data_IF_259217897788
#
_entry.id   IF_259217897788
#
_cell.length_a   1.000
_cell.length_b   1.000
_cell.length_c   1.000
_cell.angle_alpha   90.00
_cell.angle_beta   90.00
_cell.angle_gamma   90.00
#
_symmetry.space_group_name_H-M   'P 1'
#
loop_
_entity.id
_entity.type
_entity.pdbx_description
1 polymer ?
#
# COMPACT_ATOMS: atom_id res chain seq x y z
N UNK A 1 -15.06 1.06 1.80
CA UNK A 1 -16.77 0.99 1.77
C UNK A 1 -16.55 0.89 4.01
N UNK A 2 -15.52 -0.08 4.27
CA UNK A 2 -15.16 0.08 5.62
C UNK A 2 -15.35 0.96 6.61
N UNK A 3 -14.28 1.89 5.80
CA UNK A 3 -13.56 3.45 6.89
C UNK A 3 -14.67 4.37 6.60
N UNK A 4 -15.91 4.23 5.86
CA UNK A 4 -16.80 5.49 5.34
C UNK A 4 -17.93 5.23 6.05
N UNK A 5 -18.30 4.05 6.16
CA UNK A 5 -19.44 3.17 7.27
C UNK A 5 -18.66 3.60 8.60
N UNK A 6 -17.71 3.47 9.12
CA UNK A 6 -17.37 3.47 10.33
C UNK A 6 -16.82 4.83 10.80
N UNK A 7 -17.35 5.73 9.70
CA UNK A 7 -17.04 7.40 10.15
C UNK A 7 -15.42 7.41 10.40
N UNK A 8 -14.41 6.59 9.74
CA UNK A 8 -13.09 6.88 9.89
C UNK A 8 -12.04 7.82 9.11
N UNK A 9 -12.46 8.14 7.76
CA UNK A 9 -11.80 7.90 6.58
C UNK A 9 -11.00 9.36 7.09
N UNK A 10 -11.73 10.85 7.53
CA UNK A 10 -11.02 11.45 7.69
C UNK A 10 -9.77 11.48 8.56
N UNK A 11 -10.11 10.29 9.16
CA UNK A 11 -8.70 10.48 10.48
C UNK A 11 -7.70 9.69 9.71
N UNK A 12 -7.93 9.12 8.59
CA UNK A 12 -7.07 8.40 7.85
C UNK A 12 -6.37 9.62 6.80
N UNK A 13 -7.02 10.20 6.34
CA UNK A 13 -6.33 11.77 5.46
C UNK A 13 -5.76 12.66 6.18
N UNK A 14 -6.08 13.07 7.08
CA UNK A 14 -5.60 14.00 8.03
C UNK A 14 -4.77 13.92 8.79
N UNK A 15 -5.07 12.56 9.42
CA UNK A 15 -4.12 12.06 10.71
C UNK A 15 -4.12 12.28 12.16
N UNK A 16 -3.91 12.22 13.11
CA UNK A 16 -4.33 12.55 14.21
C UNK A 16 -3.22 13.02 14.75
N UNK A 17 -3.08 14.07 15.30
CA UNK A 17 -1.81 14.84 15.72
C UNK A 17 -2.00 15.31 17.69
N UNK A 18 -1.67 14.82 18.61
CA UNK A 18 -1.81 14.98 19.73
C UNK A 18 -1.49 16.52 20.30
N UNK A 19 -2.39 17.11 21.21
CA UNK A 19 -1.96 18.42 22.08
C UNK A 19 -0.95 18.17 22.91
N UNK A 20 -0.18 19.36 22.91
CA UNK A 20 0.83 19.26 23.75
C UNK A 20 0.50 19.87 25.02
N UNK A 21 1.26 20.00 25.59
CA UNK A 21 1.38 19.63 27.80
C UNK A 21 0.65 21.20 27.90
N UNK A 22 0.71 21.89 26.97
CA UNK A 22 0.09 23.65 27.41
C UNK A 22 -1.29 23.83 27.00
N UNK A 23 -1.96 22.75 26.82
CA UNK A 23 -3.84 22.64 26.47
C UNK A 23 -4.83 22.95 27.55
N UNK A 24 -5.65 23.44 27.09
CA UNK A 24 -6.67 23.79 28.05
C UNK A 24 -7.12 22.39 28.45
N UNK A 25 -7.81 22.15 29.48
CA UNK A 25 -8.65 20.75 29.64
C UNK A 25 -9.81 20.94 28.84
N UNK A 26 -10.23 21.84 28.05
CA UNK A 26 -11.21 21.68 26.82
C UNK A 26 -10.81 20.97 25.39
N UNK A 27 -9.67 21.66 25.24
CA UNK A 27 -8.53 20.96 24.24
C UNK A 27 -8.11 19.84 24.84
N UNK A 28 -7.60 19.10 25.90
CA UNK A 28 -7.74 18.20 26.40
C UNK A 28 -8.78 16.87 26.48
N UNK A 29 -9.97 17.07 26.02
CA UNK A 29 -11.10 16.56 26.20
C UNK A 29 -11.41 16.12 24.64
N UNK A 30 -11.58 17.47 24.02
CA UNK A 30 -11.65 16.86 22.35
C UNK A 30 -10.74 16.34 22.03
N UNK A 31 -9.36 16.42 22.18
CA UNK A 31 -7.98 15.55 22.12
C UNK A 31 -8.41 14.17 22.18
N UNK A 32 -8.68 13.71 22.91
CA UNK A 32 -9.19 12.20 23.81
C UNK A 32 -10.32 11.82 22.54
N UNK A 33 -10.97 12.70 22.14
CA UNK A 33 -12.25 11.91 21.42
C UNK A 33 -11.55 11.63 19.92
N UNK A 34 -10.49 12.61 19.55
CA UNK A 34 -9.64 12.15 17.76
C UNK A 34 -8.80 11.10 18.43
N UNK A 35 -7.62 10.84 19.63
CA UNK A 35 -7.14 9.98 20.00
C UNK A 35 -7.81 8.48 20.05
N UNK A 36 -9.58 8.30 20.78
CA UNK A 36 -9.95 6.96 19.96
C UNK A 36 -10.13 6.89 18.60
N UNK A 37 -10.59 8.29 17.96
CA UNK A 37 -11.29 7.70 16.28
C UNK A 37 -9.81 7.02 15.81
N UNK A 38 -8.42 7.71 16.09
CA UNK A 38 -7.45 7.29 15.77
C UNK A 38 -6.73 5.29 15.95
N UNK A 39 -6.95 5.21 17.28
CA UNK A 39 -7.07 3.97 17.56
C UNK A 39 -7.94 3.15 17.16
N UNK A 40 -9.55 3.54 16.88
CA UNK A 40 -10.62 2.82 16.35
C UNK A 40 -10.34 2.71 14.75
N UNK A 41 -9.25 3.60 14.15
CA UNK A 41 -8.56 3.53 12.81
C UNK A 41 -7.69 2.32 12.40
N UNK A 42 -6.25 3.00 13.13
CA UNK A 42 -5.17 1.51 13.41
C UNK A 42 -5.90 0.40 13.78
N UNK A 43 -6.62 0.23 14.63
CA UNK A 43 -7.24 -1.43 14.76
C UNK A 43 -8.09 -1.61 13.18
N UNK A 44 -8.60 -0.91 12.83
CA UNK A 44 -9.60 -1.41 11.35
C UNK A 44 -8.26 -1.61 10.47
N UNK A 45 -7.19 -1.16 10.14
CA UNK A 45 -6.40 -1.34 9.57
C UNK A 45 -5.16 -2.42 9.85
N UNK A 46 -4.97 -2.67 11.02
CA UNK A 46 -4.80 -4.16 11.49
C UNK A 46 -5.71 -5.27 10.59
N UNK A 47 -6.89 -5.08 10.88
CA UNK A 47 -7.69 -6.14 10.82
C UNK A 47 -7.91 -6.94 9.56
N UNK A 48 -7.69 -5.65 8.41
CA UNK A 48 -8.22 -5.41 6.95
C UNK A 48 -6.99 -5.92 5.86
N UNK A 49 -5.66 -5.82 6.84
CA UNK A 49 -4.42 -6.38 5.67
C UNK A 49 -4.20 -7.67 6.18
N UNK A 50 -3.49 -8.30 5.32
CA UNK A 50 -2.55 -9.74 5.65
C UNK A 50 -1.45 -9.70 6.60
N UNK A 51 -0.82 -10.60 7.03
CA UNK A 51 -0.09 -11.13 8.00
C UNK A 51 1.48 -10.56 7.44
N UNK A 52 1.48 -10.42 6.61
CA UNK A 52 2.75 -9.99 5.77
C UNK A 52 2.71 -8.44 5.79
N UNK A 53 1.64 -7.90 5.44
CA UNK A 53 1.25 -6.12 5.83
C UNK A 53 1.19 -6.17 7.13
N UNK A 54 0.68 -6.71 8.09
CA UNK A 54 0.54 -6.30 9.49
C UNK A 54 1.87 -5.57 10.32
N UNK A 55 2.84 -6.54 9.90
CA UNK A 55 4.16 -6.95 10.53
C UNK A 55 4.61 -5.40 9.92
N UNK A 56 4.72 -4.86 9.15
CA UNK A 56 4.90 -3.63 8.36
C UNK A 56 4.56 -2.55 8.62
N UNK A 57 3.10 -2.24 9.32
CA UNK A 57 2.45 -1.57 10.21
C UNK A 57 2.84 -1.77 11.94
N UNK A 58 2.54 -2.39 12.29
CA UNK A 58 3.21 -2.77 14.05
C UNK A 58 4.14 -1.63 14.69
N UNK A 59 4.75 -1.06 14.15
CA UNK A 59 5.05 -0.04 14.71
C UNK A 59 4.64 1.13 14.88
N UNK A 60 3.43 1.26 13.85
CA UNK A 60 2.82 2.69 13.28
C UNK A 60 2.50 3.16 14.76
N UNK A 61 2.14 4.67 15.36
CA UNK A 61 1.73 4.79 16.11
C UNK A 61 0.67 5.90 16.22
N UNK A 62 0.30 5.98 14.87
CA UNK A 62 -0.83 6.59 13.92
C UNK A 62 -1.46 5.81 13.08
N UNK A 63 -2.86 6.07 12.85
CA UNK A 63 -3.34 5.24 12.10
C UNK A 63 -3.05 6.10 10.73
N UNK A 64 -2.81 7.44 11.22
CA UNK A 64 -2.07 7.65 9.41
C UNK A 64 -0.58 7.54 8.97
N UNK A 65 0.60 7.26 10.12
CA UNK A 65 1.36 6.21 9.79
C UNK A 65 1.59 5.18 9.50
N UNK A 66 0.57 4.00 9.68
CA UNK A 66 0.29 2.96 9.08
C UNK A 66 -0.41 2.70 7.65
N UNK A 67 -1.46 4.22 7.53
CA UNK A 67 -1.43 3.69 6.00
C UNK A 67 -0.68 4.55 4.92
N UNK A 68 0.11 5.73 5.47
CA UNK A 68 1.50 6.25 5.04
C UNK A 68 2.05 4.80 4.71
N UNK A 69 2.42 3.83 5.29
CA UNK A 69 3.56 2.51 5.08
C UNK A 69 2.98 1.84 4.10
N UNK A 70 1.66 1.63 4.38
CA UNK A 70 0.57 0.46 3.81
C UNK A 70 1.28 1.39 1.87
N UNK A 71 0.91 2.66 1.94
CA UNK A 71 0.87 3.22 0.53
C UNK A 71 1.95 2.65 -0.17
N UNK A 72 2.59 3.30 0.33
CA UNK A 72 4.33 3.41 0.15
C UNK A 72 4.85 2.05 0.12
N UNK A 73 4.43 1.04 0.55
CA UNK A 73 4.72 -0.61 0.34
C UNK A 73 4.06 -1.34 -1.19
N UNK A 74 2.73 -1.00 -1.53
CA UNK A 74 1.93 -0.93 -2.63
C UNK A 74 2.76 -0.19 -4.18
N UNK A 75 2.88 1.45 -3.69
CA UNK A 75 3.25 2.10 -4.78
C UNK A 75 4.60 1.73 -5.57
N UNK A 76 5.33 1.15 -4.81
CA UNK A 76 7.18 0.04 -5.28
C UNK A 76 6.58 -0.99 -5.91
N UNK A 77 5.52 -1.96 -5.79
CA UNK A 77 4.80 -3.13 -6.29
C UNK A 77 4.29 -2.66 -7.61
N UNK A 78 3.81 -1.37 -7.80
CA UNK A 78 3.43 -0.79 -9.08
C UNK A 78 3.92 -0.10 -9.72
N UNK A 79 5.56 0.43 -9.34
CA UNK A 79 6.55 0.58 -10.43
C UNK A 79 7.20 -0.73 -11.00
N UNK A 80 7.22 -1.57 -9.73
CA UNK A 80 8.12 -2.81 -10.60
C UNK A 80 7.15 -3.74 -11.79
N UNK A 81 5.83 -3.61 -11.43
CA UNK A 81 4.70 -4.05 -12.04
C UNK A 81 4.85 -3.36 -13.68
N UNK A 82 4.98 -2.42 -13.88
CA UNK A 82 5.32 -1.10 -15.01
C UNK A 82 6.32 -1.96 -14.97
N UNK A 83 7.99 -1.66 -14.88
CA UNK A 83 8.97 -1.91 -15.28
C UNK A 83 9.28 -3.69 -16.09
N UNK A 84 8.33 -4.21 -15.55
CA UNK A 84 8.32 -5.70 -15.81
C UNK A 84 7.81 -5.60 -17.08
N UNK A 85 6.84 -5.18 -17.12
CA UNK A 85 5.48 -5.03 -18.05
C UNK A 85 6.50 -4.30 -19.61
N UNK A 86 6.95 -3.23 -19.04
CA UNK A 86 7.61 -2.60 -19.97
C UNK A 86 9.15 -3.34 -21.01
N UNK A 87 9.51 -4.19 -20.07
CA UNK A 87 11.02 -5.61 -20.33
C UNK A 87 9.95 -6.06 -21.02
N UNK A 88 8.71 -6.82 -20.87
CA UNK A 88 8.24 -8.12 -21.67
C UNK A 88 7.84 -7.55 -22.64
N UNK A 89 7.28 -5.87 -23.40
CA UNK A 89 6.95 -5.29 -24.07
C UNK A 89 8.36 -5.79 -25.33
N UNK A 90 9.25 -5.08 -24.74
CA UNK A 90 10.45 -4.68 -25.40
C UNK A 90 11.43 -6.19 -25.83
N UNK A 91 10.81 -7.09 -25.17
CA UNK A 91 11.69 -8.73 -25.75
C UNK A 91 10.62 -8.98 -26.51
N UNK A 92 9.57 -8.69 -26.65
CA UNK A 92 8.38 -9.06 -27.64
C UNK A 92 8.73 -8.24 -29.21
N UNK A 93 9.03 -7.02 -28.72
CA UNK A 93 9.19 -6.09 -30.03
C UNK A 93 10.23 -6.71 -30.99
N UNK A 94 11.27 -7.14 -30.13
CA UNK A 94 12.39 -7.75 -30.42
C UNK A 94 12.78 -9.20 -30.73
N UNK A 95 11.56 -9.72 -30.49
CA UNK A 95 11.06 -11.37 -31.01
C UNK A 95 11.33 -11.43 -32.30
N UNK A 96 12.44 -12.21 -32.87
CA UNK A 96 12.22 -12.82 -33.84
C UNK A 96 12.90 -13.88 -34.17
N UNK A 97 12.65 -15.10 -35.41
CA UNK A 97 13.24 -16.27 -35.61
C UNK A 97 14.74 -16.24 -35.70
N UNK A 98 15.87 -16.68 -35.45
CA UNK A 98 17.03 -16.70 -35.48
C UNK A 98 17.27 -17.39 -36.86
N UNK A 99 18.53 -17.47 -37.83
CA UNK A 99 19.26 -17.93 -38.91
C UNK A 99 18.99 -19.63 -39.00
N UNK A 100 19.59 -19.65 -37.96
CA UNK A 100 20.02 -21.42 -37.83
C UNK A 100 18.51 -21.97 -36.81
N UNK A 101 17.64 -21.25 -36.23
CA UNK A 101 16.60 -21.59 -35.84
C UNK A 101 15.77 -22.96 -37.24
N UNK A 102 15.10 -23.62 -36.40
CA UNK A 102 13.29 -24.36 -36.93
C UNK A 102 12.66 -23.58 -36.37
N UNK A 103 11.70 -23.45 -37.52
CA UNK A 103 9.85 -23.20 -37.03
C UNK A 103 9.32 -24.01 -36.13
N UNK A 104 9.90 -24.65 -35.45
CA UNK A 104 9.47 -26.05 -34.30
C UNK A 104 10.02 -25.24 -33.29
N UNK A 105 11.41 -24.97 -33.46
CA UNK A 105 12.04 -24.21 -32.09
C UNK A 105 12.12 -23.19 -31.67
N UNK A 106 11.60 -22.30 -33.12
CA UNK A 106 11.07 -20.54 -32.51
C UNK A 106 9.80 -20.89 -31.89
N UNK A 107 8.52 -21.57 -32.23
CA UNK A 107 7.77 -21.75 -31.69
C UNK A 107 7.41 -22.03 -29.74
N UNK A 108 8.70 -23.50 -29.99
CA UNK A 108 8.73 -23.80 -28.67
C UNK A 108 9.31 -22.63 -27.65
N UNK A 109 10.48 -21.73 -28.27
CA UNK A 109 11.05 -20.63 -27.68
C UNK A 109 9.83 -19.59 -27.01
N UNK A 110 8.99 -19.16 -28.27
CA UNK A 110 7.92 -18.09 -27.94
C UNK A 110 7.39 -18.63 -26.84
N UNK A 111 6.62 -19.70 -27.09
CA UNK A 111 5.75 -20.26 -25.98
C UNK A 111 6.42 -20.38 -24.58
N UNK A 112 7.23 -20.17 -24.49
CA UNK A 112 8.13 -20.73 -22.56
C UNK A 112 7.94 -19.01 -22.23
N UNK A 113 8.68 -18.02 -22.87
CA UNK A 113 8.34 -16.62 -22.63
C UNK A 113 6.92 -15.97 -21.82
#
# INVERSE_FOLDING_TARGET
VVMRFQEVWETVEEGYIPVGERATEEQKAADREKEKKDCKTLFILHQSVDAANVEKVAMAQTSKEAWDILQKSHDGATKTKKIKLQTLRRQYELLQMEKNESVAEYITRVQTV
#
